data_IF_246742478815
#
_entry.id   IF_246742478815
#
_cell.length_a   1.000
_cell.length_b   1.000
_cell.length_c   1.000
_cell.angle_alpha   90.00
_cell.angle_beta   90.00
_cell.angle_gamma   90.00
#
_symmetry.space_group_name_H-M   'P 1'
#
loop_
_entity.id
_entity.type
_entity.pdbx_description
1 polymer ?
#
# COMPACT_ATOMS: atom_id res chain seq x y z
N UNK A 1 41.37 49.42 -19.50
CA UNK A 1 39.72 48.71 -18.97
C UNK A 1 39.32 48.19 -20.43
N UNK A 2 39.21 46.34 -21.10
CA UNK A 2 38.03 46.13 -21.58
C UNK A 2 36.73 46.25 -21.45
N UNK A 3 36.37 46.37 -22.31
CA UNK A 3 34.64 46.46 -21.98
C UNK A 3 34.25 45.16 -21.79
N UNK A 4 33.32 44.30 -20.75
CA UNK A 4 32.87 43.24 -20.44
C UNK A 4 32.40 42.11 -21.81
N UNK A 5 31.38 43.13 -22.44
CA UNK A 5 31.21 42.51 -23.85
C UNK A 5 32.44 42.09 -25.08
N UNK A 6 33.49 42.77 -24.69
CA UNK A 6 34.62 42.50 -25.20
C UNK A 6 35.32 40.82 -24.64
N UNK A 7 35.21 40.36 -23.46
CA UNK A 7 35.48 39.44 -22.43
C UNK A 7 34.40 38.38 -22.91
N UNK A 8 32.85 38.45 -23.09
CA UNK A 8 31.83 37.92 -23.39
C UNK A 8 32.31 37.09 -25.17
N UNK A 9 32.55 38.19 -25.96
CA UNK A 9 32.84 37.79 -27.27
C UNK A 9 34.12 36.91 -27.73
N UNK A 10 35.08 37.05 -26.44
CA UNK A 10 36.29 36.17 -26.86
C UNK A 10 36.01 35.25 -26.32
N UNK A 11 35.10 34.85 -25.08
CA UNK A 11 34.84 33.28 -24.84
C UNK A 11 33.46 32.56 -25.60
N UNK A 12 33.36 33.24 -26.32
CA UNK A 12 31.94 32.38 -27.46
C UNK A 12 32.99 31.98 -28.76
N UNK A 13 34.06 32.99 -28.88
CA UNK A 13 35.43 32.06 -29.91
C UNK A 13 35.91 31.33 -29.78
N UNK A 14 36.28 31.06 -28.27
CA UNK A 14 37.04 29.61 -27.92
C UNK A 14 36.39 28.28 -27.98
N UNK A 15 37.22 27.31 -28.33
CA UNK A 15 36.71 26.29 -29.01
C UNK A 15 36.34 25.85 -27.22
N UNK A 16 36.90 26.12 -26.06
CA UNK A 16 36.08 25.57 -24.72
C UNK A 16 34.62 26.16 -24.12
N UNK A 17 33.77 26.75 -24.87
CA UNK A 17 33.13 26.92 -24.69
C UNK A 17 31.78 26.60 -24.73
N UNK A 18 31.61 25.49 -26.10
CA UNK A 18 30.94 24.35 -26.06
C UNK A 18 31.21 23.14 -24.85
N UNK A 19 32.04 22.87 -24.43
CA UNK A 19 32.66 21.87 -23.38
C UNK A 19 32.16 23.01 -22.10
N UNK A 20 32.14 23.75 -21.97
CA UNK A 20 31.31 24.22 -20.50
C UNK A 20 30.34 24.98 -20.46
N UNK A 21 29.71 25.41 -21.77
CA UNK A 21 28.19 24.97 -22.05
C UNK A 21 27.43 23.66 -22.02
N UNK A 22 28.50 22.66 -22.27
CA UNK A 22 27.65 21.41 -22.24
C UNK A 22 27.46 20.90 -20.51
N UNK A 23 29.08 21.17 -19.87
CA UNK A 23 28.52 21.04 -18.62
C UNK A 23 27.79 22.01 -17.58
N UNK A 24 27.47 22.61 -18.00
CA UNK A 24 26.59 23.27 -17.22
C UNK A 24 25.29 22.92 -17.97
N UNK A 25 24.79 22.31 -18.88
CA UNK A 25 24.29 21.57 -19.21
C UNK A 25 23.56 20.28 -18.37
N UNK A 26 24.89 19.40 -18.39
CA UNK A 26 24.43 17.90 -18.28
C UNK A 26 24.76 18.55 -16.57
N UNK A 27 25.25 19.79 -16.05
CA UNK A 27 25.67 19.40 -14.27
C UNK A 27 23.86 20.02 -13.99
N UNK A 28 22.86 20.69 -15.08
CA UNK A 28 21.33 20.57 -14.44
C UNK A 28 20.78 19.67 -14.87
N UNK A 29 20.94 18.60 -15.44
CA UNK A 29 20.31 17.22 -15.59
C UNK A 29 20.54 16.01 -14.35
N UNK A 30 21.33 16.89 -13.33
CA UNK A 30 21.85 15.94 -12.19
C UNK A 30 21.56 16.27 -10.95
N UNK A 31 20.52 16.82 -11.29
CA UNK A 31 19.50 17.15 -10.05
C UNK A 31 18.55 15.69 -9.81
N UNK A 32 19.48 14.95 -8.72
CA UNK A 32 18.75 13.52 -8.75
C UNK A 32 17.50 13.45 -7.83
N UNK A 33 16.69 12.93 -8.67
CA UNK A 33 15.47 13.31 -8.22
C UNK A 33 14.81 12.48 -7.07
N UNK A 34 15.55 13.47 -5.73
CA UNK A 34 15.12 12.53 -4.45
C UNK A 34 13.45 11.91 -4.62
N UNK A 35 13.77 10.36 -4.29
CA UNK A 35 12.26 9.95 -3.91
C UNK A 35 11.85 10.43 -3.19
N UNK A 36 10.33 10.45 -3.24
CA UNK A 36 9.06 10.77 -2.42
C UNK A 36 9.13 10.37 -0.93
N UNK A 37 9.83 10.65 0.14
CA UNK A 37 9.68 9.85 1.49
C UNK A 37 8.84 10.15 2.25
N UNK A 38 8.53 8.93 2.83
CA UNK A 38 7.07 8.81 3.76
C UNK A 38 7.65 8.48 4.94
N UNK A 39 7.43 9.51 6.49
CA UNK A 39 7.72 8.68 7.21
C UNK A 39 6.43 8.14 8.07
N UNK A 40 6.28 6.91 8.84
CA UNK A 40 5.36 6.80 9.48
C UNK A 40 5.56 6.75 10.56
N UNK A 41 4.20 6.12 11.59
CA UNK A 41 3.85 5.97 13.07
C UNK A 41 3.10 5.05 12.90
N UNK A 42 3.77 4.01 14.11
CA UNK A 42 2.37 2.78 14.41
C UNK A 42 1.36 3.24 15.41
N UNK A 43 0.50 2.96 14.96
CA UNK A 43 -0.95 3.08 16.14
C UNK A 43 -1.98 2.04 16.03
N UNK A 44 -2.02 1.42 17.06
CA UNK A 44 -3.50 0.62 17.64
C UNK A 44 -3.00 -0.85 16.19
N UNK A 45 -1.69 -0.81 15.74
CA UNK A 45 -1.51 -1.74 14.91
C UNK A 45 -1.45 -1.61 13.42
N UNK A 46 -2.17 -0.53 12.95
CA UNK A 46 -1.64 0.27 11.77
C UNK A 46 -0.34 1.12 11.34
N UNK A 47 -0.34 1.69 10.75
CA UNK A 47 1.11 2.70 10.18
C UNK A 47 0.02 4.12 9.73
N UNK A 48 0.27 5.40 9.92
CA UNK A 48 -0.08 6.24 9.51
C UNK A 48 1.31 6.87 9.18
N UNK A 49 1.49 7.96 8.21
CA UNK A 49 1.97 9.42 8.04
C UNK A 49 1.13 10.50 8.14
N UNK A 50 1.59 11.40 8.35
CA UNK A 50 1.46 12.91 8.37
C UNK A 50 2.49 13.39 6.77
N UNK A 51 1.00 13.72 5.92
CA UNK A 51 1.39 14.21 4.99
C UNK A 51 0.63 15.22 4.36
N UNK A 52 0.31 15.64 2.95
CA UNK A 52 -0.51 16.99 2.65
C UNK A 52 -1.42 16.25 1.66
N UNK A 53 -2.66 16.93 1.52
CA UNK A 53 -3.87 16.72 0.36
C UNK A 53 -3.96 17.69 -0.56
N UNK A 54 -3.05 18.16 -1.51
CA UNK A 54 -3.76 19.39 -2.23
C UNK A 54 -3.00 20.26 -1.28
N UNK A 55 -1.85 20.39 -0.40
CA UNK A 55 -1.16 21.09 -0.01
C UNK A 55 -2.23 21.19 1.90
N UNK A 56 -3.50 20.66 2.36
CA UNK A 56 -4.40 19.72 3.51
C UNK A 56 -2.99 19.15 4.10
N UNK A 57 -2.94 19.48 5.65
CA UNK A 57 -2.36 18.63 6.16
C UNK A 57 -3.19 17.62 7.03
N UNK A 58 -2.78 16.80 6.87
CA UNK A 58 -3.83 14.94 6.52
C UNK A 58 -2.81 13.93 7.18
N UNK A 59 -3.75 13.14 8.50
CA UNK A 59 -3.00 12.32 9.12
C UNK A 59 -3.72 11.18 7.85
N UNK A 60 -3.09 9.90 7.38
CA UNK A 60 -3.36 9.02 6.39
C UNK A 60 -2.77 7.56 6.44
N UNK A 61 -3.85 6.85 6.83
CA UNK A 61 -3.36 5.33 6.95
C UNK A 61 -2.98 4.24 5.61
N UNK A 62 -2.30 4.01 5.70
CA UNK A 62 -1.63 3.11 4.72
C UNK A 62 -2.46 2.43 4.65
N UNK A 63 -2.65 2.01 3.20
CA UNK A 63 -3.40 0.60 3.04
C UNK A 63 -3.16 0.02 1.21
N UNK A 64 -3.62 -1.25 1.25
CA UNK A 64 -3.33 -1.51 -0.56
C UNK A 64 -4.71 -2.42 -0.29
N UNK A 65 -5.74 -3.07 0.52
CA UNK A 65 -7.20 -3.50 0.40
C UNK A 65 -8.10 -2.41 0.31
N UNK A 66 -8.06 -1.41 -0.15
CA UNK A 66 -9.11 -0.16 -0.81
C UNK A 66 -9.34 0.02 -1.93
N UNK A 67 -10.63 0.34 -2.73
CA UNK A 67 -10.64 0.89 -3.70
C UNK A 67 -10.37 2.37 -4.29
N UNK A 68 -10.01 3.20 -3.58
CA UNK A 68 -9.84 4.42 -3.67
C UNK A 68 -9.22 5.06 -2.32
N UNK A 69 -8.78 6.47 -2.37
CA UNK A 69 -8.95 6.77 -1.34
C UNK A 69 -10.03 7.42 -0.55
N UNK A 70 -9.92 6.96 0.61
CA UNK A 70 -11.05 7.34 2.05
C UNK A 70 -11.02 8.13 2.50
N UNK A 71 -12.30 9.04 2.68
CA UNK A 71 -11.85 10.41 3.69
C UNK A 71 -13.13 10.41 4.59
N UNK A 72 -13.27 10.61 5.53
CA UNK A 72 -14.91 11.36 6.16
C UNK A 72 -15.44 12.55 5.21
N UNK A 73 -16.78 12.70 5.28
CA UNK A 73 -17.77 13.89 5.15
C UNK A 73 -17.25 15.10 5.94
N UNK A 74 -16.99 14.71 7.28
CA UNK A 74 -16.43 16.25 8.01
C UNK A 74 -15.34 17.06 7.77
N UNK A 75 -13.82 15.78 6.99
CA UNK A 75 -13.32 16.14 6.79
C UNK A 75 -13.09 17.03 5.51
N UNK A 76 -13.95 16.32 4.85
CA UNK A 76 -13.89 16.59 3.31
C UNK A 76 -14.70 18.05 3.28
N UNK A 77 -15.81 18.48 4.04
CA UNK A 77 -16.59 19.38 3.98
C UNK A 77 -15.80 20.88 4.54
N UNK A 78 -14.75 20.42 5.79
CA UNK A 78 -13.95 21.29 6.32
C UNK A 78 -13.12 22.20 5.25
N UNK A 79 -12.50 21.21 4.41
CA UNK A 79 -11.20 21.58 3.34
C UNK A 79 -11.99 21.78 2.08
N UNK A 80 -12.87 21.25 1.65
CA UNK A 80 -13.31 21.71 0.24
C UNK A 80 -12.84 22.21 -0.57
N UNK A 81 -12.59 23.33 -0.63
CA UNK A 81 -12.35 24.38 -1.31
C UNK A 81 -10.61 24.52 -1.56
N UNK A 82 -10.11 23.77 -0.77
CA UNK A 82 -8.47 23.31 -0.79
C UNK A 82 -8.43 22.57 -1.58
N UNK A 83 -9.24 21.18 -1.39
CA UNK A 83 -9.09 19.62 -2.21
C UNK A 83 -9.61 19.86 -3.32
N UNK A 84 -10.36 20.76 -3.89
CA UNK A 84 -10.99 21.27 -5.25
C UNK A 84 -11.50 19.84 -6.09
N UNK A 85 -11.87 19.25 -5.03
CA UNK A 85 -12.92 17.66 -5.85
C UNK A 85 -13.99 17.68 -6.71
N UNK A 86 -13.90 17.53 -7.54
CA UNK A 86 -15.44 17.51 -8.40
C UNK A 86 -15.96 16.12 -8.32
N UNK A 87 -16.88 16.45 -7.15
CA UNK A 87 -17.74 15.32 -6.43
C UNK A 87 -18.74 14.98 -6.94
N UNK A 88 -19.84 14.09 -6.84
CA UNK A 88 -21.20 13.24 -7.22
C UNK A 88 -21.27 12.88 -6.08
N UNK A 89 -23.21 12.92 -5.85
CA UNK A 89 -23.60 11.86 -5.28
C UNK A 89 -23.50 10.50 -5.55
N UNK A 90 -23.48 9.60 -4.43
CA UNK A 90 -23.47 8.16 -4.13
C UNK A 90 -24.44 7.91 -3.07
N UNK A 91 -24.84 7.07 -3.63
CA UNK A 91 -25.27 5.78 -2.65
C UNK A 91 -24.73 4.00 -2.46
N UNK A 92 -23.69 4.40 -3.26
CA UNK A 92 -22.46 3.10 -2.89
C UNK A 92 -22.50 2.59 -1.44
N UNK A 93 -22.09 1.48 -1.38
CA UNK A 93 -22.00 0.68 0.33
C UNK A 93 -20.22 0.02 -0.02
N UNK A 94 -19.12 0.65 0.26
CA UNK A 94 -18.48 0.05 0.45
C UNK A 94 -18.31 -1.28 1.60
N UNK A 95 -17.44 -2.64 1.65
CA UNK A 95 -17.84 -3.35 2.43
C UNK A 95 -16.12 -3.80 3.15
N UNK A 96 -16.30 -3.66 4.41
CA UNK A 96 -15.90 -3.36 4.82
C UNK A 96 -15.51 -4.52 5.85
N UNK A 97 -14.95 -5.17 6.55
CA UNK A 97 -14.57 -5.94 7.36
C UNK A 97 -15.47 -6.38 9.07
N UNK A 98 -16.17 -4.77 9.02
CA UNK A 98 -16.68 -4.73 10.19
C UNK A 98 -18.82 -4.07 9.59
N UNK A 99 -18.66 -4.71 8.01
CA UNK A 99 -19.98 -3.88 8.18
C UNK A 99 -19.72 -3.61 6.77
N UNK A 100 -20.88 -2.69 6.06
CA UNK A 100 -20.74 -1.37 5.35
C UNK A 100 -20.60 -0.09 5.76
N UNK A 101 -20.08 0.47 4.67
CA UNK A 101 -19.59 1.89 4.83
C UNK A 101 -20.36 2.80 3.67
N UNK A 102 -20.78 3.84 4.05
CA UNK A 102 -21.97 4.49 3.09
C UNK A 102 -21.06 5.48 2.55
N UNK A 103 -20.60 5.16 1.00
CA UNK A 103 -20.35 6.43 0.13
C UNK A 103 -21.49 7.45 -0.02
N UNK A 104 -20.95 9.13 0.58
CA UNK A 104 -21.88 9.65 0.44
C UNK A 104 -21.98 10.71 -1.18
N UNK A 105 -20.23 10.88 -1.45
CA UNK A 105 -20.21 11.07 -3.06
C UNK A 105 -18.60 10.92 -3.22
N UNK A 106 -18.36 10.66 -5.14
CA UNK A 106 -17.20 10.15 -4.95
C UNK A 106 -16.67 10.92 -6.16
N UNK A 107 -15.48 11.12 -6.72
CA UNK A 107 -14.72 11.72 -7.28
C UNK A 107 -14.21 11.00 -8.32
N UNK A 108 -13.03 11.12 -9.17
CA UNK A 108 -12.05 10.97 -10.05
C UNK A 108 -11.17 11.77 -9.21
N UNK A 109 -9.82 11.51 -8.85
CA UNK A 109 -8.86 12.60 -9.20
C UNK A 109 -7.70 12.36 -9.13
N UNK A 110 -6.77 13.70 -9.28
CA UNK A 110 -5.51 13.41 -9.57
C UNK A 110 -4.89 14.46 -8.77
N UNK A 111 -4.65 13.93 -7.49
CA UNK A 111 -3.89 15.69 -6.34
C UNK A 111 -2.91 15.15 -5.70
N UNK A 112 -1.74 15.90 -5.54
CA UNK A 112 -0.53 15.98 -4.72
C UNK A 112 -0.71 15.35 -3.39
N UNK A 113 -0.11 14.19 -3.15
CA UNK A 113 -0.08 13.68 -2.05
C UNK A 113 1.33 13.90 -1.32
N UNK A 114 1.64 14.86 -0.40
CA UNK A 114 3.40 15.50 0.32
C UNK A 114 4.15 15.53 -1.50
N UNK A 115 4.81 14.70 -1.44
CA UNK A 115 5.41 14.59 -2.66
C UNK A 115 5.03 14.02 -3.95
N UNK A 116 4.26 13.12 -3.72
CA UNK A 116 3.60 12.00 -5.10
C UNK A 116 2.42 12.58 -5.22
N UNK A 117 2.00 11.69 -6.20
CA UNK A 117 0.52 11.84 -7.20
C UNK A 117 -0.05 10.64 -7.37
N UNK A 118 -1.41 11.22 -6.10
CA UNK A 118 -2.23 10.21 -6.20
C UNK A 118 -3.10 10.27 -7.16
N UNK A 119 -3.44 9.17 -8.44
CA UNK A 119 -4.73 9.70 -8.96
C UNK A 119 -5.21 8.24 -9.38
N UNK A 120 -6.80 8.24 -9.02
CA UNK A 120 -7.95 7.01 -8.64
C UNK A 120 -9.16 7.96 -8.01
N UNK A 121 -9.92 6.69 -7.60
CA UNK A 121 -11.14 7.12 -7.04
C UNK A 121 -11.18 7.93 -5.96
N UNK A 122 -12.02 8.63 -4.92
CA UNK A 122 -11.77 9.44 -3.98
C UNK A 122 -13.34 9.08 -3.33
N UNK A 123 -13.23 8.52 -2.39
CA UNK A 123 -14.77 8.04 -1.54
C UNK A 123 -14.64 9.23 -0.59
N UNK A 124 -15.49 9.81 -0.38
CA UNK A 124 -15.82 10.69 1.13
C UNK A 124 -17.45 10.05 1.25
N UNK A 125 -16.96 9.17 2.85
CA UNK A 125 -17.93 8.37 3.28
C UNK A 125 -18.62 9.50 4.78
N UNK A 126 -20.06 8.92 5.15
CA UNK A 126 -20.81 9.43 6.10
C UNK A 126 -20.23 8.98 7.35
N UNK A 127 -19.60 7.97 7.80
CA UNK A 127 -18.82 8.19 9.21
C UNK A 127 -17.99 8.44 9.25
N UNK A 128 -17.53 8.66 10.48
CA UNK A 128 -16.01 9.17 10.76
C UNK A 128 -14.87 8.53 11.23
N UNK A 129 -14.00 8.51 9.90
CA UNK A 129 -12.64 7.36 9.95
C UNK A 129 -11.69 8.33 10.02
N UNK A 130 -10.65 7.60 9.76
CA UNK A 130 -9.13 7.61 9.34
C UNK A 130 -9.50 8.24 7.76
N UNK A 131 -8.33 8.94 7.37
CA UNK A 131 -8.41 9.03 5.56
C UNK A 131 -7.52 7.81 5.15
N UNK A 132 -7.75 6.87 4.61
CA UNK A 132 -7.43 6.01 4.05
C UNK A 132 -6.63 6.13 2.69
N UNK A 133 -5.33 5.95 2.62
CA UNK A 133 -4.32 6.12 1.58
C UNK A 133 -4.03 4.96 0.59
N UNK A 134 -4.33 4.40 -0.47
CA UNK A 134 -4.72 3.46 -1.22
C UNK A 134 -3.01 3.47 -1.58
N UNK A 135 -1.99 2.53 -1.23
CA UNK A 135 -0.59 2.86 -1.85
C UNK A 135 -0.03 2.59 -3.19
N UNK A 136 -1.38 1.68 -3.88
CA UNK A 136 -1.28 0.95 -5.61
C UNK A 136 -1.67 2.29 -6.26
N UNK A 137 -1.68 3.40 -5.77
CA UNK A 137 -2.72 4.52 -6.83
C UNK A 137 -1.55 5.65 -6.38
N UNK A 138 -0.36 5.65 -5.61
CA UNK A 138 0.50 6.49 -5.88
C UNK A 138 1.62 6.19 -7.27
N UNK A 139 1.68 7.42 -7.13
CA UNK A 139 2.72 7.71 -9.07
C UNK A 139 3.92 8.85 -8.52
N UNK A 140 5.12 8.42 -8.81
CA UNK A 140 6.41 9.23 -8.61
C UNK A 140 6.16 10.58 -9.68
N UNK A 141 6.27 11.84 -9.73
CA UNK A 141 6.05 12.99 -10.11
C UNK A 141 6.62 13.18 -11.02
N UNK A 142 7.79 12.40 -11.73
CA UNK A 142 8.98 12.55 -12.60
C UNK A 142 8.48 11.77 -13.85
N UNK A 143 8.24 10.65 -13.78
CA UNK A 143 8.18 9.37 -14.57
C UNK A 143 6.77 8.68 -14.32
N UNK A 144 5.48 8.86 -13.41
CA UNK A 144 4.68 8.25 -13.09
C UNK A 144 4.34 7.05 -12.48
N UNK A 145 5.84 6.73 -12.50
CA UNK A 145 5.47 5.15 -12.10
C UNK A 145 5.35 5.18 -10.71
N UNK A 146 4.64 3.84 -10.15
CA UNK A 146 4.37 3.42 -9.55
C UNK A 146 4.47 2.04 -8.82
N UNK A 147 5.58 2.61 -8.68
CA UNK A 147 6.43 1.59 -7.69
C UNK A 147 6.79 2.65 -6.15
N UNK A 148 6.37 1.61 -5.09
CA UNK A 148 6.66 1.87 -3.26
C UNK A 148 7.88 0.83 -3.70
N UNK A 149 8.76 1.31 -2.55
CA UNK A 149 9.43 0.86 -1.60
C UNK A 149 8.48 0.98 -0.35
N UNK A 150 8.63 -0.31 0.79
CA UNK A 150 8.11 -0.21 2.16
C UNK A 150 8.76 -0.91 2.84
N UNK A 151 9.51 -0.18 3.79
CA UNK A 151 10.26 -0.78 4.95
C UNK A 151 9.70 -0.49 5.98
N UNK A 152 8.69 -1.34 6.52
CA UNK A 152 7.98 -1.25 8.15
C UNK A 152 9.20 -1.54 9.50
N UNK A 153 9.81 -1.78 9.28
CA UNK A 153 11.46 -2.04 10.06
C UNK A 153 11.75 -0.48 10.38
N UNK A 154 11.78 0.10 9.44
CA UNK A 154 12.35 1.67 9.75
C UNK A 154 11.02 3.06 9.83
N UNK A 155 10.21 2.65 9.52
CA UNK A 155 8.88 3.12 9.74
C UNK A 155 8.68 4.00 8.11
N UNK A 156 9.23 3.72 7.40
CA UNK A 156 8.75 4.30 6.27
C UNK A 156 8.28 3.62 4.59
N UNK A 157 7.64 4.40 3.91
CA UNK A 157 7.63 4.15 2.90
C UNK A 157 7.92 5.02 1.88
N UNK A 158 8.44 4.80 0.56
CA UNK A 158 9.04 5.79 -0.59
C UNK A 158 7.93 5.19 -1.95
N UNK A 159 8.07 6.86 -2.70
CA UNK A 159 7.22 6.56 -4.00
C UNK A 159 8.55 6.66 -5.04
N UNK A 160 8.80 5.59 -5.50
CA UNK A 160 10.27 5.64 -6.44
C UNK A 160 10.08 5.83 -7.63
N UNK A 161 11.02 6.29 -8.49
CA UNK A 161 11.34 6.37 -10.42
C UNK A 161 11.68 4.89 -10.38
N UNK A 162 11.38 4.65 -11.71
CA UNK A 162 11.74 3.55 -12.61
C UNK A 162 13.44 3.24 -12.91
N UNK A 163 14.18 4.27 -12.53
CA UNK A 163 15.43 3.99 -12.28
C UNK A 163 15.89 3.54 -11.14
N UNK A 164 15.96 3.21 -10.15
CA UNK A 164 15.49 3.19 -8.93
C UNK A 164 15.66 1.75 -8.69
N UNK A 165 14.71 0.91 -9.49
CA UNK A 165 13.97 -0.43 -9.23
C UNK A 165 14.88 -1.23 -9.44
N UNK A 166 16.14 -1.26 -10.43
CA UNK A 166 16.74 -2.81 -10.16
C UNK A 166 18.00 -2.75 -9.08
N UNK A 167 18.39 -1.16 -8.57
CA UNK A 167 19.19 -1.18 -7.11
C UNK A 167 18.26 -1.60 -5.93
N UNK A 168 16.91 -1.30 -6.07
CA UNK A 168 16.19 -1.60 -5.02
C UNK A 168 16.11 -3.44 -4.94
N UNK A 169 15.71 -4.04 -5.97
CA UNK A 169 15.18 -5.55 -5.87
C UNK A 169 16.68 -6.17 -6.56
N UNK A 170 17.97 -6.02 -6.72
CA UNK A 170 19.10 -6.79 -6.98
C UNK A 170 18.60 -8.41 -6.31
N UNK A 171 18.46 -8.22 -5.25
CA UNK A 171 18.20 -9.88 -4.07
C UNK A 171 17.56 -10.27 -3.89
N UNK A 172 16.28 -9.66 -4.49
CA UNK A 172 14.95 -10.08 -4.43
C UNK A 172 14.60 -11.18 -4.43
N UNK A 173 13.21 -12.00 -4.36
CA UNK A 173 12.71 -12.60 -4.63
C UNK A 173 11.26 -12.05 -5.03
N UNK A 174 10.82 -12.47 -6.39
CA UNK A 174 9.59 -11.67 -7.16
C UNK A 174 8.31 -12.48 -7.40
N UNK A 175 7.29 -12.43 -6.56
CA UNK A 175 5.75 -12.54 -6.61
C UNK A 175 5.39 -11.88 -7.94
N UNK A 176 4.06 -12.67 -8.90
CA UNK A 176 3.41 -11.57 -9.45
C UNK A 176 1.90 -11.13 -9.30
N UNK A 177 1.62 -10.22 -9.01
CA UNK A 177 0.60 -9.46 -8.46
C UNK A 177 -0.53 -9.40 -9.54
N UNK A 178 -2.02 -9.66 -8.85
CA UNK A 178 -2.91 -9.93 -9.82
C UNK A 178 -3.94 -9.17 -9.03
N UNK A 179 -5.31 -8.67 -9.44
CA UNK A 179 -6.16 -7.73 -8.74
C UNK A 179 -7.58 -8.23 -8.62
N UNK A 180 -7.88 -8.03 -7.78
CA UNK A 180 -9.46 -8.26 -7.45
C UNK A 180 -10.27 -7.47 -8.72
N UNK A 181 -11.59 -7.60 -8.63
CA UNK A 181 -12.76 -6.21 -9.36
C UNK A 181 -12.43 -5.29 -8.58
N UNK A 182 -11.93 -4.87 -7.63
CA UNK A 182 -11.72 -3.64 -6.94
C UNK A 182 -10.76 -3.15 -6.94
N UNK A 183 -9.72 -3.95 -7.85
CA UNK A 183 -8.18 -3.04 -7.64
C UNK A 183 -7.01 -3.59 -6.35
N UNK A 184 -7.70 -4.32 -5.25
CA UNK A 184 -7.03 -4.58 -4.44
C UNK A 184 -5.90 -5.59 -4.59
N UNK A 185 -4.39 -5.73 -4.84
CA UNK A 185 -3.24 -6.68 -5.18
C UNK A 185 -3.33 -7.60 -4.36
N UNK A 186 -3.61 -8.83 -5.19
CA UNK A 186 -3.38 -10.22 -4.89
C UNK A 186 -2.22 -10.52 -5.26
N UNK A 187 -1.73 -11.98 -4.79
CA UNK A 187 -0.55 -12.93 -4.67
C UNK A 187 -1.04 -14.84 -4.88
N UNK A 188 -0.47 -15.15 -5.12
CA UNK A 188 -0.73 -16.38 -5.52
C UNK A 188 0.38 -17.38 -5.08
N UNK A 189 0.25 -17.67 -3.79
CA UNK A 189 1.32 -18.37 -3.04
C UNK A 189 1.27 -19.40 -2.63
N UNK A 190 2.07 -20.55 -2.11
CA UNK A 190 1.55 -21.88 -1.23
C UNK A 190 2.01 -21.46 0.41
N UNK A 191 1.40 -22.23 0.54
CA UNK A 191 0.43 -21.95 2.11
C UNK A 191 0.46 -23.09 3.29
N UNK A 192 1.39 -23.22 4.21
CA UNK A 192 1.82 -24.77 5.03
C UNK A 192 1.23 -24.36 6.54
N UNK A 193 0.32 -24.71 6.94
CA UNK A 193 -0.05 -24.09 8.32
C UNK A 193 0.24 -25.95 9.04
N UNK A 194 0.97 -26.04 10.28
CA UNK A 194 1.29 -26.98 10.97
C UNK A 194 0.36 -26.47 12.38
N UNK A 195 -0.96 -26.86 12.71
CA UNK A 195 -1.83 -26.78 14.09
C UNK A 195 -2.20 -27.98 14.49
N UNK A 196 -2.30 -28.35 16.14
CA UNK A 196 -2.52 -29.18 16.77
C UNK A 196 -2.36 -30.74 16.27
N UNK A 197 -0.52 -30.88 15.91
CA UNK A 197 -0.09 -31.67 15.44
C UNK A 197 -0.15 -32.29 14.12
N UNK A 198 -1.23 -31.10 13.31
CA UNK A 198 -1.32 -31.46 11.80
C UNK A 198 -1.01 -30.35 10.72
N UNK A 199 -0.32 -30.83 10.02
CA UNK A 199 -0.06 -30.19 8.69
C UNK A 199 -1.08 -30.34 7.32
N UNK A 200 -1.18 -28.93 6.69
CA UNK A 200 -2.41 -28.96 6.11
C UNK A 200 -1.90 -27.36 5.05
N UNK A 201 -1.80 -28.00 3.38
CA UNK A 201 -1.06 -26.94 2.59
C UNK A 201 -2.10 -26.78 1.84
N UNK A 202 -1.97 -25.06 1.22
CA UNK A 202 -3.06 -24.66 0.73
C UNK A 202 -2.42 -23.81 -0.14
N UNK A 203 -2.73 -23.79 -1.50
CA UNK A 203 -2.14 -23.28 -2.48
C UNK A 203 -3.19 -22.16 -2.83
N UNK A 204 -2.99 -20.77 -2.85
CA UNK A 204 -3.99 -20.08 -3.55
C UNK A 204 -3.90 -18.48 -3.45
N UNK A 205 -4.74 -17.42 -3.56
CA UNK A 205 -4.84 -16.83 -4.23
C UNK A 205 -4.99 -15.33 -2.59
N UNK A 206 -4.28 -14.78 -2.07
CA UNK A 206 -4.49 -13.89 -0.68
C UNK A 206 -4.13 -12.52 -1.16
N UNK A 207 -5.52 -11.26 -0.91
CA UNK A 207 -5.11 -10.46 -0.89
C UNK A 207 -4.22 -9.38 0.11
N UNK A 208 -3.49 -8.61 -0.59
CA UNK A 208 -2.19 -8.30 -0.07
C UNK A 208 -3.15 -6.86 0.97
N UNK A 209 -2.88 -6.74 1.70
CA UNK A 209 -4.20 -6.11 3.08
C UNK A 209 -2.53 -5.50 3.58
N UNK A 210 -2.41 -3.83 3.67
CA UNK A 210 -1.41 -3.08 4.69
C UNK A 210 -2.26 -2.69 6.05
N UNK A 211 -3.87 -2.20 5.60
CA UNK A 211 -4.76 -2.23 6.30
C UNK A 211 -5.13 -3.29 7.68
N UNK A 212 -4.55 -4.57 7.14
CA UNK A 212 -4.51 -5.68 8.53
C UNK A 212 -3.65 -5.89 9.07
N UNK A 213 -3.78 -5.37 10.58
CA UNK A 213 -2.71 -5.58 11.28
C UNK A 213 -2.05 -6.84 11.86
N UNK A 214 -2.70 -8.70 11.02
CA UNK A 214 -2.26 -9.50 11.41
C UNK A 214 -1.39 -9.71 10.71
N UNK A 215 -1.21 -11.04 10.96
CA UNK A 215 0.06 -11.64 10.05
C UNK A 215 -1.05 -12.72 8.46
N UNK A 216 -2.11 -13.06 8.65
CA UNK A 216 -2.88 -13.98 8.09
C UNK A 216 -4.28 -14.02 8.43
N UNK A 217 -5.33 -13.46 7.36
CA UNK A 217 -6.42 -13.82 8.01
C UNK A 217 -6.89 -14.87 6.67
N UNK A 218 -7.69 -15.83 6.83
CA UNK A 218 -8.55 -17.17 6.13
C UNK A 218 -9.53 -17.32 5.58
N UNK A 219 -10.34 -17.20 4.49
CA UNK A 219 -11.71 -16.93 4.62
C UNK A 219 -12.15 -18.43 4.52
N UNK A 220 -13.48 -18.42 5.42
CA UNK A 220 -14.12 -19.66 5.45
C UNK A 220 -14.44 -20.12 4.53
N UNK A 221 -15.00 -19.56 3.70
CA UNK A 221 -15.71 -19.36 2.47
C UNK A 221 -14.95 -20.49 1.55
N UNK A 222 -13.65 -20.46 0.91
CA UNK A 222 -12.77 -21.46 0.72
C UNK A 222 -12.75 -23.04 0.95
N UNK A 223 -12.98 -23.46 0.25
CA UNK A 223 -13.06 -24.81 0.65
C UNK A 223 -11.88 -25.39 1.45
N UNK A 224 -10.70 -25.52 1.62
CA UNK A 224 -10.01 -26.02 1.75
C UNK A 224 -9.44 -24.93 3.32
N UNK A 225 -10.11 -24.10 3.54
CA UNK A 225 -10.32 -23.46 4.72
C UNK A 225 -11.30 -23.94 5.82
N UNK A 226 -12.54 -24.09 5.01
CA UNK A 226 -13.47 -24.67 5.71
C UNK A 226 -13.29 -26.23 6.15
N UNK A 227 -12.32 -27.15 5.56
CA UNK A 227 -12.50 -28.25 5.82
C UNK A 227 -11.36 -28.22 7.16
N UNK A 228 -9.99 -27.55 7.01
CA UNK A 228 -9.03 -27.35 8.35
C UNK A 228 -10.33 -26.75 9.24
N UNK A 229 -11.23 -25.80 9.32
CA UNK A 229 -11.95 -25.03 10.34
C UNK A 229 -12.74 -26.37 10.93
N UNK A 230 -13.09 -27.20 10.60
CA UNK A 230 -14.15 -28.21 10.32
C UNK A 230 -13.42 -29.69 11.29
N UNK A 231 -11.76 -29.46 11.21
CA UNK A 231 -11.34 -30.07 11.97
C UNK A 231 -11.26 -30.04 13.94
N UNK A 232 -12.02 -31.26 14.20
CA UNK A 232 -12.39 -30.70 15.96
C UNK A 232 -10.80 -30.54 16.63
N UNK A 233 -10.02 -30.90 16.27
CA UNK A 233 -8.58 -30.41 17.04
C UNK A 233 -7.85 -28.82 16.87
N UNK A 234 -8.32 -28.17 15.73
CA UNK A 234 -8.35 -26.91 15.60
C UNK A 234 -9.56 -26.15 16.56
N UNK A 235 -8.92 -25.40 17.51
CA UNK A 235 -9.44 -24.43 18.96
C UNK A 235 -9.57 -23.39 17.80
N UNK A 236 -10.85 -22.68 17.75
CA UNK A 236 -11.23 -21.81 17.14
C UNK A 236 -11.26 -20.42 18.33
N UNK A 237 -11.10 -19.67 18.25
CA UNK A 237 -10.59 -18.45 19.38
C UNK A 237 -11.45 -17.27 18.81
N UNK A 238 -12.93 -17.29 19.57
CA UNK A 238 -13.34 -15.64 19.18
C UNK A 238 -13.18 -14.21 19.17
N UNK A 239 -13.26 -13.42 18.14
CA UNK A 239 -12.32 -12.31 18.35
C UNK A 239 -13.36 -11.17 18.41
N UNK A 240 -14.10 -10.43 19.78
CA UNK A 240 -14.66 -9.43 19.78
C UNK A 240 -14.37 -8.31 19.50
N UNK A 241 -15.02 -7.46 18.77
CA UNK A 241 -15.15 -6.14 19.18
C UNK A 241 -15.32 -5.43 20.14
N UNK A 242 -14.94 -5.09 21.05
CA UNK A 242 -14.70 -4.19 22.59
C UNK A 242 -15.48 -3.21 22.17
N UNK A 243 -15.38 -2.46 21.03
CA UNK A 243 -16.93 -1.24 21.21
C UNK A 243 -17.76 -1.80 20.57
N UNK A 244 -18.69 -2.94 20.10
CA UNK A 244 -19.88 -3.24 19.85
C UNK A 244 -20.09 -4.58 20.42
N UNK A 245 -19.41 -5.52 20.94
CA UNK A 245 -19.69 -6.37 21.53
C UNK A 245 -19.93 -7.56 20.91
N UNK A 246 -19.69 -7.72 19.67
CA UNK A 246 -20.09 -8.25 18.59
C UNK A 246 -19.22 -9.19 18.15
N UNK A 247 -18.88 -10.90 18.17
CA UNK A 247 -17.73 -11.75 17.60
C UNK A 247 -18.12 -11.07 15.80
N UNK A 248 -16.73 -11.21 15.50
CA UNK A 248 -16.97 -10.30 13.89
C UNK A 248 -15.45 -11.52 13.15
N UNK A 249 -14.85 -12.09 13.73
CA UNK A 249 -13.81 -12.97 13.20
C UNK A 249 -13.69 -13.85 14.47
N UNK A 250 -13.19 -15.28 13.77
CA UNK A 250 -12.25 -15.80 14.91
C UNK A 250 -10.72 -16.32 14.42
N UNK A 251 -10.44 -16.77 15.07
CA UNK A 251 -8.93 -17.50 14.90
C UNK A 251 -8.46 -18.64 15.80
N UNK A 252 -7.16 -19.08 15.09
CA UNK A 252 -6.30 -20.34 16.13
C UNK A 252 -5.19 -20.11 15.96
N UNK A 253 -4.07 -20.77 17.09
CA UNK A 253 -2.97 -20.44 16.88
C UNK A 253 -2.28 -22.15 16.32
N UNK A 254 -1.71 -21.61 15.34
CA UNK A 254 -0.42 -22.44 14.87
C UNK A 254 1.28 -22.31 15.04
N UNK A 255 1.17 -23.67 15.48
CA UNK A 255 2.54 -24.32 15.83
C UNK A 255 3.87 -23.61 14.57
N UNK A 256 3.83 -23.52 13.93
CA UNK A 256 4.65 -22.83 12.36
C UNK A 256 3.61 -22.93 11.39
N UNK A 257 3.85 -22.11 10.65
CA UNK A 257 3.11 -21.01 9.38
C UNK A 257 4.34 -20.92 8.43
N UNK A 258 4.15 -21.45 7.12
CA UNK A 258 5.39 -21.25 6.14
C UNK A 258 4.52 -21.11 4.65
N UNK A 259 4.96 -19.59 4.57
CA UNK A 259 4.37 -18.85 3.70
C UNK A 259 6.12 -18.87 2.67
N UNK A 260 5.51 -19.71 1.44
CA UNK A 260 6.70 -19.67 0.32
C UNK A 260 8.14 -20.22 1.33
N UNK A 261 8.71 -19.23 1.08
CA UNK A 261 10.52 -19.57 1.68
C UNK A 261 10.40 -18.58 3.16
N UNK A 262 9.22 -17.90 3.70
CA UNK A 262 9.04 -17.34 5.23
C UNK A 262 8.71 -18.40 6.02
N UNK A 263 8.91 -18.46 7.36
CA UNK A 263 8.35 -19.23 8.62
C UNK A 263 8.16 -18.16 9.42
N UNK A 264 7.51 -18.80 10.23
CA UNK A 264 6.44 -17.96 11.25
C UNK A 264 6.57 -19.07 12.35
N UNK A 265 6.70 -18.69 13.71
CA UNK A 265 5.97 -19.49 14.89
C UNK A 265 5.17 -18.99 15.69
N UNK A 266 4.18 -20.22 16.37
CA UNK A 266 3.75 -19.80 17.78
C UNK A 266 2.83 -18.63 18.03
N UNK A 267 2.31 -18.08 16.19
CA UNK A 267 0.94 -17.17 15.95
C UNK A 267 -0.12 -17.60 15.78
N UNK A 268 -0.56 -16.30 15.61
CA UNK A 268 -2.34 -16.38 15.77
C UNK A 268 -2.71 -16.55 14.06
N UNK A 269 -3.34 -17.32 13.53
CA UNK A 269 -4.12 -17.40 12.12
C UNK A 269 -5.73 -16.50 12.65
N UNK A 270 -6.41 -15.96 11.63
CA UNK A 270 -7.58 -14.90 11.78
C UNK A 270 -8.21 -15.79 10.84
N UNK A 271 -9.62 -16.27 11.12
CA UNK A 271 -10.46 -16.42 10.16
C UNK A 271 -11.50 -15.78 9.68
N UNK A 272 -11.96 -15.46 8.92
CA UNK A 272 -12.92 -14.52 8.49
C UNK A 272 -13.90 -15.24 7.67
N UNK A 273 -15.59 -14.82 8.46
CA UNK A 273 -16.10 -14.89 7.62
C UNK A 273 -17.04 -14.07 6.66
N UNK A 274 -16.21 -13.55 6.01
CA UNK A 274 -16.71 -12.14 5.30
C UNK A 274 -16.81 -12.91 3.88
N UNK A 275 -18.75 -12.98 3.90
CA UNK A 275 -18.78 -13.24 2.18
C UNK A 275 -18.67 -13.01 0.51
N UNK A 276 -18.06 -13.10 0.04
CA UNK A 276 -17.58 -12.13 -1.17
C UNK A 276 -16.23 -11.76 -1.06
N UNK A 277 -15.29 -12.14 -0.16
CA UNK A 277 -14.01 -11.89 -0.32
C UNK A 277 -13.26 -13.06 -1.29
N UNK A 278 -12.32 -12.39 -2.09
CA UNK A 278 -11.71 -13.39 -3.38
C UNK A 278 -10.81 -14.13 -2.64
N UNK A 279 -10.69 -15.36 -3.02
CA UNK A 279 -9.52 -16.27 -2.74
C UNK A 279 -9.42 -16.35 -1.09
N UNK A 280 -8.76 -17.31 -1.02
CA UNK A 280 -8.53 -18.14 0.25
C UNK A 280 -8.37 -17.08 1.57
N UNK A 281 -7.61 -15.81 1.53
CA UNK A 281 -7.63 -14.73 2.72
C UNK A 281 -6.71 -13.51 1.98
N UNK A 282 -6.27 -12.55 3.22
CA UNK A 282 -5.38 -11.73 3.28
C UNK A 282 -3.99 -12.08 3.82
N UNK A 283 -3.15 -11.56 3.17
CA UNK A 283 -1.93 -11.28 4.12
C UNK A 283 -1.26 -9.72 4.44
N UNK A 284 -1.95 -10.06 5.97
CA UNK A 284 -1.46 -8.49 6.35
C UNK A 284 -0.16 -8.11 6.83
N UNK A 285 -0.06 -7.01 7.50
CA UNK A 285 1.49 -6.34 8.11
C UNK A 285 2.44 -7.68 8.25
N UNK A 286 2.13 -8.27 9.37
CA UNK A 286 3.27 -9.07 10.41
C UNK A 286 3.79 -9.56 9.06
N UNK A 287 3.49 -9.90 7.77
CA UNK A 287 4.25 -10.67 7.25
C UNK A 287 5.48 -9.90 6.32
N UNK A 288 5.34 -8.50 6.07
CA UNK A 288 6.24 -7.46 5.72
C UNK A 288 7.46 -7.10 6.76
N UNK A 289 7.96 -8.35 7.42
CA UNK A 289 8.90 -8.30 8.08
C UNK A 289 10.50 -7.78 7.83
N UNK A 290 10.32 -7.65 6.43
CA UNK A 290 11.38 -7.03 5.64
C UNK A 290 11.28 -6.04 4.07
N UNK A 291 12.21 -5.15 4.03
CA UNK A 291 11.70 -4.22 2.52
C UNK A 291 11.23 -5.08 1.99
N UNK A 292 10.41 -4.42 1.45
CA UNK A 292 9.50 -4.97 -0.57
C UNK A 292 9.26 -4.02 -1.16
N UNK A 293 9.12 -4.66 -2.02
CA UNK A 293 8.89 -2.54 -2.78
C UNK A 293 7.82 -4.06 -3.91
N UNK A 294 6.96 -2.82 -4.37
CA UNK A 294 5.84 -3.51 -5.15
C UNK A 294 6.01 -2.29 -6.32
N UNK A 295 5.81 -3.14 -7.27
CA UNK A 295 5.21 -2.59 -8.84
C UNK A 295 4.79 -2.77 -9.74
N UNK A 296 3.77 -1.89 -8.87
CA UNK A 296 2.51 -1.60 -9.85
C UNK A 296 1.83 -1.64 -10.97
N UNK A 297 3.26 -1.28 -12.02
CA UNK A 297 2.97 -0.98 -13.08
C UNK A 297 3.23 -2.13 -13.89
N UNK A 298 4.30 -3.09 -13.35
CA UNK A 298 4.61 -4.35 -13.95
C UNK A 298 3.78 -5.54 -13.49
N UNK A 299 3.17 -5.39 -12.01
CA UNK A 299 2.13 -6.38 -11.50
C UNK A 299 3.20 -7.33 -10.87
N UNK A 300 4.15 -6.63 -10.13
CA UNK A 300 5.31 -7.39 -9.55
C UNK A 300 5.28 -7.16 -7.98
N UNK A 301 5.16 -7.60 -7.05
CA UNK A 301 5.56 -7.45 -5.23
C UNK A 301 7.51 -8.46 -5.66
N UNK A 302 8.12 -7.41 -4.44
CA UNK A 302 9.66 -7.80 -4.70
C UNK A 302 9.89 -8.21 -3.53
N UNK A 303 10.05 -9.07 -2.63
CA UNK A 303 10.62 -9.95 -1.65
C UNK A 303 12.24 -9.37 -1.02
N UNK A 304 12.69 -8.03 -0.82
CA UNK A 304 13.92 -8.18 -0.52
C UNK A 304 14.64 -8.67 0.89
N UNK A 305 15.80 -8.93 0.47
CA UNK A 305 16.41 -9.80 2.08
C UNK A 305 17.57 -9.27 2.09
#
# INVERSE_FOLDING_TARGET
MMSPIYFAYQLLLSKRMPVMLLALLLGQYSIAQTDSVFKMTKEHGHFFCQTTLNGVNAKVMMETGVPGLMMSEAFYEAHKDSLKLDVKESDEKIRHITGFRHVKYTAQARMQIGDAIFEGPVHILQEDQAITLPLHMLHHPSDSSAIIWLDLSRLQFRVCSRDRLQNLTRKASVWSLTYTQYGMPVVTTPLSIKAAGHRIDITGQFIVDLGNASLLFLNRYDAEVDKLMSDSRVHLIDIHDNRRGKTYSQAFRVDKLTICDRTYHDDTVGVTTFKGLEGCGMLGLKFFTMPVVFDFDENKLYLCK
#
